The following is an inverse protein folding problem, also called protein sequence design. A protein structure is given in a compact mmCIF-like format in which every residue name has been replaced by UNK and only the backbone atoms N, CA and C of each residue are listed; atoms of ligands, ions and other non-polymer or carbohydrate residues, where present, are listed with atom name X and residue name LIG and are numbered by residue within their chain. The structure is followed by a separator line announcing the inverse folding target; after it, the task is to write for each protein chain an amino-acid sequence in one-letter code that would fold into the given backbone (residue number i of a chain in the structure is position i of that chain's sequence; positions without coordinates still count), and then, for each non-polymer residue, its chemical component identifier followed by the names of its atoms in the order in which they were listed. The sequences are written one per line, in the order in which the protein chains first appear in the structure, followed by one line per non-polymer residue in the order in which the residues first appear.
data_IF_698833081118
#
_entry.id   IF_698833081118
#
_cell.length_a   1.000
_cell.length_b   1.000
_cell.length_c   1.000
_cell.angle_alpha   90.00
_cell.angle_beta   90.00
_cell.angle_gamma   90.00
#
_symmetry.space_group_name_H-M   'P 1'
#
loop_
_entity.id
_entity.type
_entity.pdbx_description
1 polymer ?
#
# COMPACT_ATOMS: atom_id res chain seq x y z
N UNK A 1 13.50 -7.55 24.13
CA UNK A 1 13.25 -8.64 23.37
C UNK A 1 12.17 -9.66 23.75
N UNK A 2 11.87 -9.89 24.54
CA UNK A 2 10.84 -10.51 25.18
C UNK A 2 9.63 -9.56 24.81
N UNK A 3 9.35 -8.63 25.41
CA UNK A 3 8.29 -7.32 25.11
C UNK A 3 8.09 -7.35 23.74
N UNK A 4 9.27 -7.02 23.02
CA UNK A 4 9.18 -6.69 21.54
C UNK A 4 8.29 -8.22 20.75
N UNK A 5 8.46 -9.47 20.91
CA UNK A 5 8.19 -10.39 20.43
C UNK A 5 6.56 -10.14 20.92
N UNK A 6 6.55 -9.92 22.03
CA UNK A 6 4.79 -10.17 22.95
C UNK A 6 4.10 -8.67 22.14
N UNK A 7 4.34 -7.98 21.92
CA UNK A 7 3.78 -6.80 20.81
C UNK A 7 3.79 -6.86 19.54
N UNK A 8 4.71 -7.57 19.01
CA UNK A 8 4.40 -8.18 17.08
C UNK A 8 3.34 -8.85 17.60
N UNK A 9 3.37 -10.10 18.58
CA UNK A 9 1.99 -10.91 18.56
C UNK A 9 1.18 -10.35 19.32
N UNK A 10 1.02 -9.57 20.03
CA UNK A 10 -0.50 -9.01 19.92
C UNK A 10 -1.02 -8.31 19.00
N UNK A 11 -0.16 -7.65 18.14
CA UNK A 11 -0.65 -7.04 16.75
C UNK A 11 -0.95 -7.98 15.64
N UNK A 12 0.04 -8.82 15.41
CA UNK A 12 -0.71 -9.65 14.18
C UNK A 12 -2.05 -10.72 14.87
N UNK A 13 -2.15 -10.95 16.33
CA UNK A 13 -3.29 -11.32 16.63
C UNK A 13 -4.46 -10.66 16.87
N UNK A 14 -4.00 -9.56 16.99
CA UNK A 14 -4.85 -8.20 17.01
C UNK A 14 -5.56 -7.74 15.79
N UNK A 15 -4.92 -7.42 14.68
CA UNK A 15 -5.29 -7.48 13.18
C UNK A 15 -5.95 -8.77 12.82
N UNK A 16 -5.25 -10.08 13.31
CA UNK A 16 -6.15 -11.10 12.21
C UNK A 16 -7.52 -11.54 13.02
N UNK A 17 -7.79 -10.98 14.41
CA UNK A 17 -9.12 -11.37 14.97
C UNK A 17 -9.96 -10.40 14.53
N UNK A 18 -9.42 -8.69 14.13
CA UNK A 18 -10.37 -8.08 13.88
C UNK A 18 -10.56 -7.85 11.66
N UNK A 19 -9.51 -8.78 11.40
CA UNK A 19 -9.86 -9.27 10.15
C UNK A 19 -11.47 -10.72 10.28
N UNK A 20 -11.14 -11.42 11.21
CA UNK A 20 -11.91 -12.30 10.74
C UNK A 20 -13.06 -11.76 11.77
N UNK A 21 -13.42 -11.26 12.80
CA UNK A 21 -15.02 -10.37 13.17
C UNK A 21 -15.23 -9.75 12.11
N UNK A 22 -14.42 -9.19 11.08
CA UNK A 22 -15.32 -7.97 9.96
C UNK A 22 -15.79 -8.91 8.97
N UNK A 23 -15.25 -10.81 8.78
CA UNK A 23 -15.75 -11.49 7.98
C UNK A 23 -17.02 -12.18 8.60
N UNK A 24 -17.82 -12.10 9.74
CA UNK A 24 -18.57 -12.47 10.44
C UNK A 24 -20.05 -11.56 9.60
N UNK A 25 -19.58 -10.29 9.05
CA UNK A 25 -20.46 -9.37 8.61
C UNK A 25 -20.67 -9.67 7.13
N UNK A 26 -19.82 -10.26 6.26
CA UNK A 26 -20.02 -11.10 4.90
C UNK A 26 -20.76 -11.71 4.79
N UNK A 27 -22.56 -11.03 4.20
CA UNK A 27 -23.38 -12.26 3.74
C UNK A 27 -23.74 -12.64 2.23
N UNK A 28 -23.45 -11.94 1.03
CA UNK A 28 -23.51 -12.19 -0.18
C UNK A 28 -22.28 -11.36 -0.63
N UNK A 29 -22.61 -12.16 -2.23
CA UNK A 29 -20.94 -11.49 -2.88
C UNK A 29 -20.94 -10.08 -3.15
N UNK A 30 -21.92 -9.63 -3.17
CA UNK A 30 -22.21 -7.81 -3.45
C UNK A 30 -21.35 -7.09 -2.32
N UNK A 31 -21.31 -7.76 -1.06
CA UNK A 31 -20.98 -7.72 0.43
C UNK A 31 -19.15 -7.89 0.61
N UNK A 32 -19.18 -9.11 -0.41
CA UNK A 32 -17.82 -9.52 -0.61
C UNK A 32 -16.90 -8.66 -1.33
N UNK A 33 -17.49 -8.52 -2.59
CA UNK A 33 -16.86 -7.45 -3.24
C UNK A 33 -17.17 -5.81 -3.23
N UNK A 34 -17.97 -5.26 -2.67
CA UNK A 34 -18.27 -3.73 -2.63
C UNK A 34 -18.54 -3.54 -0.92
N UNK A 35 -19.09 -4.27 -0.13
CA UNK A 35 -19.08 -4.06 0.68
C UNK A 35 -20.64 -3.09 1.08
N UNK A 36 -21.47 -3.28 0.26
CA UNK A 36 -22.75 -2.65 0.38
C UNK A 36 -22.34 -1.16 0.03
N UNK A 37 -21.39 -0.65 -0.41
CA UNK A 37 -21.14 0.92 -0.27
C UNK A 37 -21.47 1.57 1.21
N UNK A 38 -20.87 0.72 2.12
CA UNK A 38 -21.48 1.40 3.58
C UNK A 38 -20.73 2.23 4.63
N UNK A 39 -19.25 2.24 3.67
CA UNK A 39 -18.30 3.22 4.03
C UNK A 39 -18.34 4.44 4.25
N UNK A 40 -17.71 5.54 5.39
CA UNK A 40 -18.11 6.98 5.07
C UNK A 40 -17.19 7.77 4.69
N UNK A 41 -16.42 8.72 4.39
CA UNK A 41 -14.96 9.32 3.86
C UNK A 41 -13.99 8.85 4.17
N UNK A 42 -13.79 9.57 5.26
CA UNK A 42 -13.05 9.34 6.76
C UNK A 42 -12.06 7.96 6.65
N UNK A 43 -13.33 6.68 6.71
CA UNK A 43 -12.67 5.45 6.48
C UNK A 43 -12.24 4.84 5.16
N UNK A 44 -12.67 5.54 3.88
CA UNK A 44 -12.32 5.77 2.47
C UNK A 44 -11.02 5.98 2.16
N UNK A 45 -11.02 7.36 3.06
CA UNK A 45 -9.57 8.16 2.79
C UNK A 45 -8.19 7.29 3.60
N UNK A 46 -8.29 6.77 5.07
CA UNK A 46 -7.33 6.22 5.63
C UNK A 46 -7.03 4.68 4.78
N UNK A 47 -8.39 3.90 4.22
CA UNK A 47 -8.38 2.57 3.51
C UNK A 47 -7.25 3.05 2.28
N UNK A 48 -7.53 3.88 1.74
CA UNK A 48 -6.75 4.33 0.49
C UNK A 48 -5.51 4.64 0.27
N UNK A 49 -5.06 5.56 1.40
CA UNK A 49 -4.08 5.59 2.11
C UNK A 49 -2.99 4.70 2.91
N UNK A 50 -3.71 3.00 3.42
CA UNK A 50 -3.17 1.91 3.88
C UNK A 50 -2.65 1.05 2.44
N UNK A 51 -4.05 0.98 1.93
CA UNK A 51 -3.29 0.48 0.28
C UNK A 51 -2.28 0.81 -0.26
N UNK A 52 -2.63 2.05 -0.47
CA UNK A 52 -1.44 2.90 -1.32
C UNK A 52 0.18 2.85 -0.41
N UNK A 53 0.18 2.46 0.92
CA UNK A 53 1.51 2.42 1.17
C UNK A 53 2.07 0.72 2.05
N UNK A 54 3.02 0.62 1.45
CA UNK A 54 3.58 -1.13 0.59
C UNK A 54 4.62 -1.21 1.61
N UNK A 55 5.34 -2.27 2.13
CA UNK A 55 6.35 -2.32 2.59
C UNK A 55 7.59 -1.96 1.55
N UNK A 56 6.92 -2.54 0.35
CA UNK A 56 8.40 -2.30 -0.93
C UNK A 56 8.58 -0.44 -1.07
N UNK A 57 7.90 0.40 -0.39
CA UNK A 57 7.55 1.43 -0.61
C UNK A 57 8.66 2.19 0.39
N UNK A 58 8.70 1.62 1.34
CA UNK A 58 9.55 1.83 2.45
C UNK A 58 10.78 2.07 2.53
N UNK A 59 11.25 0.55 2.18
CA UNK A 59 12.74 -0.14 1.56
C UNK A 59 13.00 0.66 0.66
N UNK A 60 11.97 1.10 -0.68
CA UNK A 60 12.61 1.40 -1.55
C UNK A 60 12.83 3.07 -1.41
N UNK A 61 12.10 4.00 -0.66
CA UNK A 61 12.40 5.15 -0.11
C UNK A 61 13.80 5.26 0.73
N UNK A 62 14.09 4.55 1.47
CA UNK A 62 15.27 4.12 2.53
C UNK A 62 16.65 4.11 1.18
N UNK A 63 16.25 3.24 0.74
CA UNK A 63 17.35 2.47 -0.05
C UNK A 63 17.55 3.80 -1.17
N UNK A 64 16.92 4.70 -1.66
CA UNK A 64 16.95 5.51 -2.91
C UNK A 64 17.98 6.69 -1.58
N UNK A 65 17.20 7.19 -0.64
CA UNK A 65 17.53 8.23 0.54
C UNK A 65 19.29 7.67 0.79
N UNK A 66 19.40 6.65 1.02
CA UNK A 66 20.93 6.11 1.37
C UNK A 66 21.82 6.56 -0.28
N UNK A 67 21.10 5.67 -1.17
CA UNK A 67 22.08 6.25 -2.37
C UNK A 67 22.07 7.42 -2.80
N UNK A 68 21.06 8.32 -2.98
CA UNK A 68 21.01 9.85 -3.98
C UNK A 68 20.50 10.47 -2.79
N UNK A 69 20.57 10.19 -1.24
CA UNK A 69 20.38 11.51 -0.63
C UNK A 69 18.75 11.79 -0.12
N UNK A 70 18.77 12.77 0.42
CA UNK A 70 16.98 13.86 0.05
C UNK A 70 16.01 13.84 -1.00
N UNK A 71 16.69 13.57 -2.06
CA UNK A 71 16.09 13.51 -3.03
C UNK A 71 15.37 12.59 -3.18
N UNK A 72 15.92 10.77 -2.71
CA UNK A 72 15.18 10.21 -2.80
C UNK A 72 13.82 10.11 -2.60
N UNK A 73 13.42 10.98 -1.70
CA UNK A 73 11.85 11.39 -1.50
C UNK A 73 10.56 11.23 -2.78
N UNK A 74 11.76 11.97 -3.70
CA UNK A 74 10.52 12.15 -4.98
C UNK A 74 10.21 10.82 -5.61
N UNK A 75 10.41 9.76 -4.93
CA UNK A 75 9.61 8.29 -5.29
C UNK A 75 8.55 8.24 -4.78
N UNK A 76 8.17 8.62 -4.17
CA UNK A 76 6.88 8.75 -3.43
C UNK A 76 6.21 10.26 -3.65
N UNK A 77 6.78 11.24 -3.77
CA UNK A 77 5.76 12.62 -4.01
C UNK A 77 5.69 12.60 -5.24
N UNK A 78 6.27 11.88 -6.26
CA UNK A 78 5.83 11.38 -7.78
C UNK A 78 4.21 10.99 -8.26
N UNK A 79 4.03 10.52 -6.42
CA UNK A 79 1.95 10.10 -6.62
C UNK A 79 1.12 11.36 -6.37
N UNK A 80 2.23 12.52 -6.00
CA UNK A 80 1.24 13.70 -5.85
C UNK A 80 0.78 14.30 -7.00
N UNK A 81 1.46 14.18 -7.87
CA UNK A 81 0.76 14.63 -9.07
C UNK A 81 -0.71 13.64 -9.54
N UNK A 82 -0.41 12.19 -9.32
CA UNK A 82 -1.34 11.38 -10.38
C UNK A 82 -2.73 11.58 -8.95
N UNK A 83 -2.65 11.13 -7.37
CA UNK A 83 -3.85 11.50 -6.54
C UNK A 83 -5.34 12.02 -7.00
N UNK A 84 -4.48 13.51 -7.12
CA UNK A 84 -5.61 14.40 -7.33
C UNK A 84 -6.48 13.83 -8.72
N UNK A 85 -6.19 13.12 -9.95
CA UNK A 85 -6.88 12.48 -10.90
C UNK A 85 -7.65 11.37 -10.42
N UNK A 86 -6.96 10.60 -9.56
CA UNK A 86 -8.44 9.30 -8.65
C UNK A 86 -9.38 9.97 -8.11
N UNK A 87 -9.27 10.76 -7.69
CA UNK A 87 -10.55 11.78 -6.91
C UNK A 87 -11.72 11.83 -8.01
N UNK A 88 -11.25 12.58 -9.48
CA UNK A 88 -11.94 12.86 -9.98
C UNK A 88 -12.55 12.01 -11.12
N UNK A 89 -11.54 10.52 -11.09
CA UNK A 89 -12.09 9.07 -12.08
C UNK A 89 -13.03 8.24 -10.85
N UNK A 90 -12.93 8.27 -9.52
CA UNK A 90 -13.59 7.25 -8.60
C UNK A 90 -14.88 7.80 -8.46
N UNK A 91 -15.73 9.04 -9.06
CA UNK A 91 -17.27 9.21 -9.22
C UNK A 91 -17.20 8.29 -10.67
N UNK A 92 -16.66 8.66 -11.97
CA UNK A 92 -16.60 7.97 -13.05
C UNK A 92 -17.19 6.08 -12.56
N UNK A 93 -15.84 5.37 -12.16
CA UNK A 93 -16.01 4.20 -11.32
C UNK A 93 -17.23 3.70 -11.31
N UNK A 94 -17.49 4.51 -10.11
CA UNK A 94 -19.34 4.33 -9.65
C UNK A 94 -20.23 4.51 -10.22
N UNK A 95 -20.76 5.20 -11.33
CA UNK A 95 -21.12 5.46 -12.21
C UNK A 95 -21.79 4.56 -13.35
N UNK A 96 -20.45 3.81 -13.38
CA UNK A 96 -20.31 2.50 -14.40
C UNK A 96 -21.07 1.44 -14.10
N UNK A 97 -21.42 1.38 -12.61
CA UNK A 97 -22.26 0.51 -11.77
C UNK A 97 -21.96 -1.21 -12.01
N UNK A 98 -20.65 -1.43 -12.45
CA UNK A 98 -20.43 -2.86 -12.76
C UNK A 98 -19.32 -3.02 -11.07
N UNK A 99 -19.39 -4.43 -10.90
CA UNK A 99 -19.14 -5.19 -9.72
C UNK A 99 -17.42 -5.18 -9.65
N UNK A 100 -17.02 -5.43 -10.75
CA UNK A 100 -15.22 -5.64 -11.33
C UNK A 100 -15.13 -4.59 -12.62
N UNK A 101 -14.00 -4.32 -12.74
CA UNK A 101 -13.65 -3.81 -14.02
C UNK A 101 -13.76 -4.45 -15.79
N UNK A 102 -13.48 -6.02 -14.84
CA UNK A 102 -13.77 -6.92 -16.00
C UNK A 102 -15.26 -7.11 -16.95
N UNK A 103 -16.27 -6.84 -15.45
CA UNK A 103 -17.64 -7.00 -16.30
C UNK A 103 -17.83 -5.75 -17.10
N UNK A 104 -17.63 -4.56 -16.49
CA UNK A 104 -17.70 -3.19 -17.47
C UNK A 104 -17.00 -3.63 -18.98
N UNK A 105 -15.81 -4.10 -18.60
CA UNK A 105 -14.96 -4.33 -19.95
C UNK A 105 -16.33 -5.50 -21.07
N UNK A 106 -16.85 -6.60 -20.45
CA UNK A 106 -17.51 -7.54 -20.38
C UNK A 106 -18.53 -6.92 -21.37
N UNK A 107 -19.26 -5.88 -20.92
CA UNK A 107 -20.34 -5.31 -21.57
C UNK A 107 -20.17 -4.45 -22.69
N UNK A 108 -18.40 -3.97 -22.41
CA UNK A 108 -18.51 -2.43 -23.56
C UNK A 108 -17.81 -2.93 -24.99
N UNK A 109 -16.77 -3.92 -24.81
CA UNK A 109 -15.76 -4.97 -25.42
C UNK A 109 -16.32 -6.33 -25.82
N UNK A 110 -17.05 -6.94 -25.31
CA UNK A 110 -17.20 -8.66 -24.97
C UNK A 110 -16.27 -9.33 -24.02
N UNK A 111 -16.35 -10.62 -24.54
CA UNK A 111 -15.86 -11.49 -23.43
C UNK A 111 -14.19 -11.91 -23.70
N UNK A 112 -13.80 -11.83 -24.73
CA UNK A 112 -12.32 -11.35 -25.46
C UNK A 112 -11.55 -10.51 -24.32
N UNK A 113 -12.10 -9.89 -24.54
CA UNK A 113 -11.39 -8.04 -23.91
C UNK A 113 -11.41 -8.44 -22.18
N UNK A 114 -12.71 -8.73 -21.49
CA UNK A 114 -12.79 -8.90 -20.38
C UNK A 114 -11.91 -10.80 -19.50
N UNK A 115 -11.96 -11.27 -20.43
CA UNK A 115 -11.02 -12.67 -20.12
C UNK A 115 -9.49 -12.15 -20.15
N UNK A 116 -8.72 -11.18 -21.41
CA UNK A 116 -8.03 -10.75 -21.68
C UNK A 116 -7.33 -10.01 -20.19
N UNK A 117 -8.20 -8.92 -20.11
CA UNK A 117 -7.84 -7.72 -18.88
C UNK A 117 -8.10 -8.63 -17.06
N UNK A 118 -8.79 -9.62 -17.05
CA UNK A 118 -8.98 -10.66 -15.72
C UNK A 118 -7.19 -11.47 -15.78
N UNK A 119 -6.54 -11.98 -16.96
CA UNK A 119 -5.68 -12.90 -16.74
C UNK A 119 -4.52 -11.90 -16.56
N UNK A 120 -4.23 -10.79 -17.42
CA UNK A 120 -3.03 -10.10 -17.17
C UNK A 120 -3.38 -9.37 -15.69
N UNK A 121 -4.13 -8.64 -15.30
CA UNK A 121 -4.87 -8.87 -13.91
C UNK A 121 -4.00 -9.31 -12.77
N UNK A 122 -4.45 -11.01 -12.76
CA UNK A 122 -4.26 -11.76 -12.08
C UNK A 122 -2.72 -11.98 -11.60
N UNK A 123 -1.73 -11.67 -12.94
CA UNK A 123 -0.62 -12.32 -13.11
C UNK A 123 0.31 -11.02 -12.70
N UNK A 124 -0.47 -9.67 -12.83
CA UNK A 124 -0.07 -8.41 -12.74
C UNK A 124 0.24 -8.74 -10.85
N UNK A 125 -1.34 -8.86 -10.18
CA UNK A 125 -1.34 -8.95 -8.66
C UNK A 125 -0.60 -10.16 -8.25
N UNK A 126 -0.11 -11.34 -8.81
CA UNK A 126 0.55 -11.95 -8.01
C UNK A 126 2.11 -11.78 -8.36
N UNK A 127 2.55 -10.80 -8.83
CA UNK A 127 3.94 -10.13 -9.12
C UNK A 127 3.97 -9.14 -7.73
N UNK A 128 3.04 -8.42 -7.69
CA UNK A 128 3.18 -7.58 -6.98
C UNK A 128 2.94 -7.97 -5.16
N UNK A 129 2.04 -8.54 -5.22
CA UNK A 129 2.33 -9.92 -3.92
C UNK A 129 3.30 -10.30 -3.92
N UNK A 130 4.29 -11.36 -4.42
CA UNK A 130 6.13 -11.81 -4.73
C UNK A 130 6.90 -10.20 -4.35
N UNK A 131 6.75 -9.35 -5.12
CA UNK A 131 7.35 -8.15 -4.15
C UNK A 131 7.31 -7.88 -2.63
N UNK A 132 5.95 -7.70 -2.43
CA UNK A 132 5.71 -7.01 -1.30
C UNK A 132 5.97 -8.06 -0.09
N UNK A 133 5.88 -9.58 -0.43
CA UNK A 133 6.13 -10.37 0.68
C UNK A 133 7.83 -10.56 0.61
N UNK A 134 8.22 -10.83 -0.53
CA UNK A 134 9.80 -10.33 -0.21
C UNK A 134 10.30 -9.16 0.14
N UNK A 135 9.75 -7.82 0.14
CA UNK A 135 10.29 -6.65 0.89
C UNK A 135 10.07 -6.63 2.04
N UNK A 136 9.06 -7.04 2.73
CA UNK A 136 8.71 -7.44 4.18
C UNK A 136 9.52 -8.64 4.62
N UNK A 137 9.69 -9.93 4.57
CA UNK A 137 10.82 -10.23 4.48
C UNK A 137 11.81 -9.73 5.23
N UNK A 138 12.84 -9.57 4.27
CA UNK A 138 13.94 -8.55 4.32
C UNK A 138 13.85 -6.98 5.85
N UNK A 139 12.79 -7.19 5.68
CA UNK A 139 12.36 -6.13 6.56
C UNK A 139 12.90 -6.74 8.07
N UNK A 140 12.15 -8.21 8.11
CA UNK A 140 11.46 -8.78 9.02
C UNK A 140 12.94 -9.42 9.92
N UNK A 141 14.15 -10.02 8.55
CA UNK A 141 14.62 -10.76 8.77
C UNK A 141 15.81 -9.31 9.47
N UNK A 142 16.25 -8.34 8.97
CA UNK A 142 16.70 -7.02 9.59
C UNK A 142 16.48 -7.08 11.03
N UNK A 143 15.05 -6.70 11.07
CA UNK A 143 14.92 -6.03 12.58
C UNK A 143 15.35 -7.68 13.71
N UNK A 144 14.91 -8.73 13.19
CA UNK A 144 14.95 -9.56 14.06
C UNK A 144 16.57 -9.99 14.25
N UNK A 145 17.71 -9.30 13.85
CA UNK A 145 18.82 -9.51 13.81
C UNK A 145 19.43 -10.62 12.75
N UNK A 146 18.59 -11.04 12.14
CA UNK A 146 18.99 -12.85 11.51
C UNK A 146 18.10 -13.64 12.15
N UNK A 147 17.83 -13.65 13.29
CA UNK A 147 16.71 -15.09 13.79
C UNK A 147 15.48 -15.46 12.98
N UNK A 148 14.93 -14.58 12.19
CA UNK A 148 14.06 -14.81 11.44
C UNK A 148 14.80 -15.72 10.21
N UNK A 149 14.56 -16.25 9.36
CA UNK A 149 14.96 -16.72 7.74
C UNK A 149 13.72 -16.17 7.11
N UNK A 150 14.22 -15.48 6.07
CA UNK A 150 13.29 -14.70 4.88
C UNK A 150 12.29 -15.67 4.66
N UNK A 151 12.61 -17.37 4.68
CA UNK A 151 11.50 -18.26 4.32
C UNK A 151 10.15 -18.40 4.94
N UNK A 152 10.94 -18.29 6.11
CA UNK A 152 10.04 -18.53 7.65
C UNK A 152 9.06 -17.00 7.73
N UNK A 153 9.74 -15.95 7.54
CA UNK A 153 8.93 -14.94 7.51
C UNK A 153 7.66 -14.60 6.57
N UNK A 154 8.15 -15.24 4.76
CA UNK A 154 7.07 -15.28 3.91
C UNK A 154 6.19 -16.04 4.19
N UNK A 155 6.48 -17.62 4.36
CA UNK A 155 5.47 -18.64 4.72
C UNK A 155 4.35 -17.97 5.57
N UNK A 156 5.01 -17.47 7.15
CA UNK A 156 4.33 -17.06 7.69
C UNK A 156 2.69 -15.72 7.86
N UNK A 157 3.33 -14.71 6.92
CA UNK A 157 2.81 -13.79 6.30
C UNK A 157 1.82 -13.92 5.51
N UNK A 158 2.16 -14.93 4.54
CA UNK A 158 1.63 -16.00 3.72
C UNK A 158 0.13 -16.32 4.19
N UNK A 159 0.53 -17.30 5.05
CA UNK A 159 -0.37 -17.54 6.22
C UNK A 159 -1.73 -17.09 6.63
N UNK A 160 -1.10 -15.97 7.07
CA UNK A 160 -1.94 -14.62 7.80
C UNK A 160 -2.65 -14.02 6.80
N UNK A 161 -2.26 -13.59 5.54
CA UNK A 161 -2.78 -12.72 4.91
C UNK A 161 -4.10 -14.26 4.09
N UNK A 162 -3.81 -14.62 3.64
CA UNK A 162 -4.80 -15.97 3.12
C UNK A 162 -5.69 -16.27 4.04
N UNK A 163 -5.28 -16.00 5.13
CA UNK A 163 -6.63 -17.06 6.50
C UNK A 163 -7.71 -15.81 6.70
N UNK A 164 -7.23 -14.51 6.81
CA UNK A 164 -8.29 -13.36 6.86
C UNK A 164 -8.29 -13.05 5.55
N UNK A 165 -7.69 -12.83 4.23
CA UNK A 165 -7.76 -12.61 3.09
C UNK A 165 -9.38 -12.90 2.26
N UNK A 166 -9.11 -14.54 2.14
CA UNK A 166 -9.87 -15.52 1.97
C UNK A 166 -11.50 -14.92 2.39
N UNK A 167 -11.53 -15.23 4.05
CA UNK A 167 -12.43 -15.07 5.08
C UNK A 167 -13.26 -14.19 5.00
N UNK A 168 -12.89 -13.02 4.35
CA UNK A 168 -13.31 -11.66 4.87
C UNK A 168 -13.49 -10.53 3.23
N UNK A 169 -12.65 -10.96 2.33
CA UNK A 169 -13.49 -10.08 1.16
C UNK A 169 -12.36 -8.45 1.56
N UNK A 170 -13.51 -7.75 0.71
CA UNK A 170 -13.15 -6.10 0.84
C UNK A 170 -13.23 -5.29 2.03
N UNK A 171 -14.64 -6.29 2.63
CA UNK A 171 -15.10 -5.56 4.11
C UNK A 171 -13.61 -5.58 4.78
N UNK A 172 -13.54 -7.32 5.29
CA UNK A 172 -12.24 -7.21 5.87
C UNK A 172 -11.00 -6.67 5.74
N UNK A 173 -10.65 -6.45 4.09
CA UNK A 173 -9.50 -5.48 3.93
C UNK A 173 -9.48 -3.99 4.10
N UNK A 174 -10.92 -3.36 4.29
CA UNK A 174 -11.19 -1.95 3.82
C UNK A 174 -10.69 -1.82 5.89
N UNK A 175 -11.49 -2.61 6.76
CA UNK A 175 -11.41 -2.35 8.37
C UNK A 175 -9.39 -2.70 8.23
N UNK A 176 -8.96 -4.14 8.40
CA UNK A 176 -7.64 -3.55 8.40
C UNK A 176 -6.80 -2.98 8.14
N UNK A 177 -6.91 -2.28 6.74
CA UNK A 177 -5.96 -1.44 5.83
C UNK A 177 -6.44 0.10 6.76
N UNK A 178 -7.27 0.45 6.99
CA UNK A 178 -7.51 1.81 7.95
C UNK A 178 -6.90 1.13 8.99
N UNK A 179 -6.65 0.56 9.90
CA UNK A 179 -6.04 0.15 11.09
C UNK A 179 -4.58 0.33 10.93
N UNK A 180 -3.80 -0.56 10.27
CA UNK A 180 -2.42 -0.58 9.01
C UNK A 180 -2.51 0.51 8.94
N UNK A 181 -2.91 1.20 8.00
CA UNK A 181 -2.93 2.91 7.51
C UNK A 181 -2.22 3.74 8.80
N UNK A 182 -3.39 3.92 9.48
CA UNK A 182 -3.40 4.73 11.08
C UNK A 182 -2.05 4.67 11.75
N UNK A 183 -2.24 3.50 11.89
CA UNK A 183 -0.65 2.68 12.93
C UNK A 183 0.68 3.02 12.20
N UNK A 184 0.42 2.82 10.64
CA UNK A 184 1.76 3.51 9.85
C UNK A 184 2.10 4.82 10.38
N UNK A 185 1.31 5.43 9.95
CA UNK A 185 1.64 7.65 10.51
C UNK A 185 1.62 7.33 11.82
N UNK A 186 1.29 7.01 12.99
CA UNK A 186 2.12 7.05 14.39
C UNK A 186 2.85 6.75 14.13
N UNK A 187 3.36 5.21 13.96
CA UNK A 187 4.87 4.88 13.95
C UNK A 187 5.92 5.32 13.28
N UNK A 188 5.58 5.95 12.21
CA UNK A 188 6.32 7.06 11.39
C UNK A 188 6.39 7.91 11.59
N UNK A 189 5.62 8.88 12.60
CA UNK A 189 6.15 9.82 13.52
C UNK A 189 7.03 9.52 14.40
N UNK A 190 6.71 8.58 15.64
CA UNK A 190 7.13 8.02 16.72
C UNK A 190 8.74 7.72 16.38
N UNK A 191 8.78 7.02 15.34
CA UNK A 191 10.90 6.53 14.97
C UNK A 191 11.06 7.62 15.06
N UNK A 192 10.81 9.12 14.12
CA UNK A 192 11.47 10.16 14.22
C UNK A 192 12.27 11.01 15.30
N UNK A 193 11.66 11.18 16.11
CA UNK A 193 12.68 11.23 17.65
C UNK A 193 13.63 10.56 18.40
N UNK A 194 13.39 9.25 17.95
CA UNK A 194 14.61 8.03 18.69
C UNK A 194 15.68 8.16 17.43
N UNK A 195 15.35 8.42 15.92
CA UNK A 195 16.18 8.25 15.20
C UNK A 195 17.23 9.51 14.98
N UNK A 196 16.36 10.64 15.38
CA UNK A 196 17.36 11.85 15.21
C UNK A 196 18.43 11.86 16.83
N UNK A 197 17.83 11.45 18.04
CA UNK A 197 18.30 11.60 19.08
C UNK A 197 19.33 10.70 18.98
N UNK A 198 19.73 9.41 18.17
CA UNK A 198 20.63 8.82 17.82
C UNK A 198 22.14 9.08 17.19
N UNK A 199 21.55 10.12 16.11
CA UNK A 199 22.92 10.91 15.77
C UNK A 199 23.10 12.37 16.19
N UNK A 200 22.52 12.57 17.56
CA UNK A 200 22.70 13.81 17.88
C UNK A 200 22.03 15.42 17.01
N UNK A 201 20.38 15.07 16.96
CA UNK A 201 20.20 15.91 16.23
C UNK A 201 20.52 16.13 14.74
N UNK A 202 19.73 17.29 14.08
CA UNK A 202 20.05 17.85 12.54
C UNK A 202 21.12 18.28 12.45
N UNK A 203 22.27 19.21 13.67
CA UNK A 203 23.42 18.97 13.64
C UNK A 203 24.14 18.18 13.53
N UNK A 204 24.14 16.71 14.31
CA UNK A 204 24.76 15.46 13.80
C UNK A 204 24.64 14.42 13.14
N UNK A 205 23.45 15.17 12.41
CA UNK A 205 22.99 14.14 10.93
C UNK A 205 24.14 15.16 10.04
N UNK A 206 23.79 16.48 10.10
CA UNK A 206 24.68 17.12 8.75
C UNK A 206 26.30 17.35 9.49
N UNK A 207 26.83 17.14 10.65
CA UNK A 207 28.43 16.88 10.77
C UNK A 207 28.84 15.32 10.27
N UNK A 208 27.96 14.52 10.51
CA UNK A 208 28.25 13.06 10.30
C UNK A 208 27.99 12.98 8.64
N UNK A 209 27.43 14.10 7.79
CA UNK A 209 27.81 13.68 6.45
C UNK A 209 28.05 15.04 5.32
N UNK A 210 29.68 14.74 5.09
CA UNK A 210 30.48 15.80 4.44
C UNK A 210 29.84 16.52 3.15
N UNK A 211 29.14 15.47 2.71
CA UNK A 211 28.60 16.28 1.15
C UNK A 211 27.11 16.89 1.60
N UNK A 212 26.53 18.25 1.66
CA UNK A 212 25.60 18.98 1.58
C UNK A 212 24.67 19.04 0.76
N UNK A 213 25.07 18.18 -0.47
CA UNK A 213 24.17 17.93 -1.92
C UNK A 213 23.30 16.63 -1.05
N UNK A 214 23.49 16.11 -0.74
CA UNK A 214 22.43 14.45 0.01
C UNK A 214 21.64 15.41 0.95
N UNK A 215 21.04 16.62 1.45
CA UNK A 215 20.61 17.15 1.66
C UNK A 215 19.54 17.87 1.14
N UNK A 216 19.66 18.06 -0.22
CA UNK A 216 19.00 18.94 -1.57
C UNK A 216 17.89 17.91 -2.10
N UNK A 217 16.86 18.19 -1.64
CA UNK A 217 15.52 17.63 -2.18
C UNK A 217 15.64 17.78 -3.86
N UNK A 218 16.66 18.69 -4.33
CA UNK A 218 16.80 18.78 -6.28
C UNK A 218 17.62 17.68 -6.40
N UNK A 219 17.51 17.12 -7.31
CA UNK A 219 18.15 15.65 -7.64
C UNK A 219 18.84 16.12 -8.65
N UNK A 220 20.37 15.94 -8.53
CA UNK A 220 21.58 16.49 -9.36
C UNK A 220 21.47 15.87 -11.15
N UNK A 221 20.71 14.97 -10.94
CA UNK A 221 20.69 14.12 -12.38
C UNK A 221 19.63 12.93 -12.77
N UNK A 222 19.57 11.90 -11.50
CA UNK A 222 18.98 11.01 -11.80
C UNK A 222 17.08 11.29 -11.90
N UNK A 223 16.26 11.89 -11.56
CA UNK A 223 15.54 12.81 -10.80
C UNK A 223 14.78 13.96 -12.23
N UNK A 224 14.72 13.57 -13.49
CA UNK A 224 14.73 14.67 -14.37
C UNK A 224 13.48 14.94 -14.21
N UNK A 225 12.69 16.14 -14.66
CA UNK A 225 11.28 16.57 -15.41
C UNK A 225 11.01 15.77 -15.89
N UNK A 226 11.53 14.86 -17.27
CA UNK A 226 10.90 13.89 -17.96
C UNK A 226 10.96 12.63 -16.96
N UNK A 227 11.69 12.38 -15.91
CA UNK A 227 11.38 10.99 -15.30
C UNK A 227 10.25 10.74 -14.34
N UNK A 228 10.16 12.70 -14.24
CA UNK A 228 9.00 12.79 -12.93
C UNK A 228 7.27 12.67 -13.86
N UNK A 229 7.70 13.14 -15.14
CA UNK A 229 6.26 13.02 -16.43
C UNK A 229 6.10 12.15 -16.53
N UNK A 230 6.76 10.79 -16.83
CA UNK A 230 6.72 9.45 -17.23
C UNK A 230 5.94 8.75 -16.56
N UNK A 231 6.84 8.93 -15.17
CA UNK A 231 6.02 7.92 -13.80
C UNK A 231 5.11 8.66 -13.25
N UNK A 232 4.38 9.27 -13.23
CA UNK A 232 3.02 9.91 -13.11
C UNK A 232 2.39 9.86 -13.76
N UNK A 233 2.43 9.76 -15.13
CA UNK A 233 1.82 9.38 -16.26
C UNK A 233 1.09 7.69 -16.21
N UNK A 234 2.43 7.13 -15.82
CA UNK A 234 2.46 5.74 -15.60
C UNK A 234 1.96 5.63 -15.00
N UNK A 235 2.09 5.63 -13.28
CA UNK A 235 1.19 5.61 -11.82
C UNK A 235 -0.63 5.51 -12.49
N UNK A 236 -1.07 6.98 -12.81
CA UNK A 236 -2.33 7.47 -13.57
C UNK A 236 -2.91 6.23 -14.01
N UNK A 237 -2.13 6.10 -15.23
CA UNK A 237 -2.61 5.01 -16.40
C UNK A 237 -2.24 3.31 -15.39
N UNK A 238 -1.83 2.82 -14.76
CA UNK A 238 -0.97 1.18 -13.76
C UNK A 238 -2.81 1.90 -13.08
N UNK A 239 -2.98 3.05 -11.88
CA UNK A 239 -3.70 2.54 -11.25
C UNK A 239 -5.27 2.87 -11.45
N UNK A 240 -5.57 3.12 -13.21
CA UNK A 240 -6.79 3.31 -13.41
C UNK A 240 -7.05 1.76 -14.20
N UNK A 241 -6.00 1.23 -14.68
CA UNK A 241 -6.32 -0.26 -15.26
C UNK A 241 -6.14 -1.49 -13.95
N UNK A 242 -5.53 -0.76 -12.67
CA UNK A 242 -5.84 -1.97 -11.98
C UNK A 242 -7.14 -2.98 -11.71
N UNK A 243 -6.98 -4.46 -11.58
CA UNK A 243 -8.30 -4.61 -10.94
C UNK A 243 -8.88 -4.61 -10.24
N UNK A 244 -8.31 -4.15 -9.14
CA UNK A 244 -9.18 -3.39 -7.85
C UNK A 244 -9.60 -1.94 -7.32
N UNK A 245 -9.35 -1.21 -8.60
CA UNK A 245 -9.77 0.21 -8.38
C UNK A 245 -10.70 0.76 -8.79
N UNK A 246 -11.69 -0.06 -9.24
CA UNK A 246 -12.90 0.26 -9.59
C UNK A 246 -13.90 -0.46 -8.13
N UNK A 247 -13.75 -1.39 -7.49
CA UNK A 247 -14.24 -1.92 -6.60
C UNK A 247 -13.98 -1.43 -5.46
N UNK A 248 -12.63 -0.84 -4.77
CA UNK A 248 -12.35 0.00 -4.15
C UNK A 248 -13.21 1.53 -3.76
N UNK A 249 -13.49 1.95 -5.43
CA UNK A 249 -14.49 3.41 -5.59
C UNK A 249 -15.77 2.95 -5.20
N UNK A 250 -16.06 1.75 -5.60
CA UNK A 250 -17.48 1.51 -5.69
C UNK A 250 -17.66 1.39 -3.92
N UNK A 251 -16.85 1.24 -2.92
CA UNK A 251 -17.51 0.55 -1.61
C UNK A 251 -18.01 2.02 -0.64
N UNK A 252 -17.47 3.19 -0.94
CA UNK A 252 -17.79 4.58 -0.72
C UNK A 252 -19.37 4.66 -0.44
N UNK A 253 -19.84 5.41 0.31
CA UNK A 253 -21.19 5.59 0.64
C UNK A 253 -21.68 6.65 -0.42
N UNK A 254 -21.06 7.69 -0.33
CA UNK A 254 -21.05 8.73 -1.52
C UNK A 254 -20.39 9.08 -2.80
N UNK A 255 -21.00 9.79 -3.28
CA UNK A 255 -19.89 10.08 -4.76
C UNK A 255 -18.70 11.24 -4.37
N UNK A 256 -18.43 11.73 -3.33
CA UNK A 256 -17.77 12.87 -2.82
C UNK A 256 -17.29 12.17 -1.14
#
# INVERSE_FOLDING_TARGET
MLIDWLVIAAYLIGVTAIGVYATRRVKSSANFFISDRSFGKLTMTFFSFGTGTNTDQAVSVASKTYTSGASGIWYQWLWLFSTPFYWLLAPLFRRMRAVTTADYLLVRYGQSVAVLFALVGMIQLAVNIGVVLKASSAMITAVSGGSISPEIAIFAMTVLFVVYGVAGGLNAAIITDLIQGVMTVILSFLILPFALSAVGGMSGLRASIDNPEVFSIVAPSEITTLYVVVIAVNGLVGWVTSPYSMPMCAAGRSEY
#
